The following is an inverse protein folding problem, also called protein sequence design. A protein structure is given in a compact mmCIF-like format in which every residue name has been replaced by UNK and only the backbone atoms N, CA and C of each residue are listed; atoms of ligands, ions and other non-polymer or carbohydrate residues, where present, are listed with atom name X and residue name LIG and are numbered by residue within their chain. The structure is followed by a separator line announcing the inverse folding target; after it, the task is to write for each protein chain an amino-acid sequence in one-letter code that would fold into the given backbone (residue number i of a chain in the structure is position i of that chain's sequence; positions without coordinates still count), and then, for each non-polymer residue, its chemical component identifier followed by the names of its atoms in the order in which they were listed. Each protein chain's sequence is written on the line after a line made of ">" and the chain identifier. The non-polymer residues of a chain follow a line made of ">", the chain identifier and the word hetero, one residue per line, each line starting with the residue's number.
data_IF_032774502449
#
_entry.id   IF_032774502449
#
_cell.length_a   1.000
_cell.length_b   1.000
_cell.length_c   1.000
_cell.angle_alpha   90.00
_cell.angle_beta   90.00
_cell.angle_gamma   90.00
#
_symmetry.space_group_name_H-M   'P 1'
#
loop_
_entity.id
_entity.type
_entity.pdbx_description
1 polymer ?
#
# COMPACT_ATOMS: atom_id res chain seq x y z
N UNK A 1 14.34 -2.42 11.04
CA UNK A 1 14.56 -1.63 9.68
C UNK A 1 13.76 -2.54 8.96
N UNK A 2 12.97 -2.00 8.05
CA UNK A 2 12.37 -2.16 6.87
C UNK A 2 13.28 -2.37 5.80
N UNK A 3 14.02 -3.10 4.92
CA UNK A 3 14.39 -3.03 3.83
C UNK A 3 13.25 -2.78 2.53
N UNK A 4 13.37 -1.90 1.91
CA UNK A 4 12.58 -2.04 0.61
C UNK A 4 13.41 -2.03 -0.87
N UNK A 5 12.99 -3.18 -1.52
CA UNK A 5 13.17 -3.45 -2.54
C UNK A 5 12.51 -2.34 -4.06
N UNK A 6 13.35 -1.70 -4.50
CA UNK A 6 13.28 -1.13 -5.60
C UNK A 6 12.37 -2.20 -6.71
N UNK A 7 11.23 -1.37 -7.08
CA UNK A 7 9.71 -2.17 -7.75
C UNK A 7 10.40 -2.73 -9.17
N UNK A 8 11.57 -2.79 -9.28
CA UNK A 8 12.24 -2.39 -11.02
C UNK A 8 11.43 -3.87 -11.61
N UNK A 9 11.33 -5.30 -11.09
CA UNK A 9 10.24 -6.44 -11.70
C UNK A 9 9.41 -7.09 -10.90
N UNK A 10 9.20 -6.17 -9.57
CA UNK A 10 7.89 -7.33 -8.67
C UNK A 10 6.67 -7.11 -9.16
N UNK A 11 5.64 -7.76 -9.75
CA UNK A 11 4.32 -7.79 -9.80
C UNK A 11 3.68 -8.13 -8.34
N UNK A 12 3.48 -6.83 -7.11
CA UNK A 12 2.85 -6.48 -6.28
C UNK A 12 2.01 -7.45 -5.62
N UNK A 13 1.66 -8.57 -4.86
CA UNK A 13 1.00 -9.60 -4.40
C UNK A 13 -0.01 -9.30 -3.27
N UNK A 14 -1.23 -8.98 -3.97
CA UNK A 14 -2.31 -8.30 -3.15
C UNK A 14 -3.04 -9.46 -2.01
N UNK A 15 -3.38 -8.69 -1.15
CA UNK A 15 -4.10 -9.32 0.24
C UNK A 15 -4.87 -10.52 -0.47
N UNK A 16 -5.66 -10.34 -1.70
CA UNK A 16 -6.83 -11.10 -2.57
C UNK A 16 -6.57 -11.71 -3.22
N UNK A 17 -5.30 -11.57 -3.72
CA UNK A 17 -4.59 -12.91 -4.50
C UNK A 17 -4.18 -13.94 -3.84
N UNK A 18 -4.91 -15.33 -3.94
CA UNK A 18 -5.02 -16.41 -3.79
C UNK A 18 -4.38 -17.76 -4.46
N UNK A 19 -3.74 -17.13 -5.57
CA UNK A 19 -2.71 -17.70 -6.67
C UNK A 19 -1.79 -17.88 -6.10
N UNK A 20 -1.03 -17.21 -4.82
CA UNK A 20 0.24 -17.46 -4.27
C UNK A 20 0.15 -17.68 -2.73
N UNK A 21 0.86 -18.77 -2.18
CA UNK A 21 0.57 -18.35 -1.07
C UNK A 21 2.20 -17.28 -0.56
N UNK A 22 2.03 -15.87 -0.74
CA UNK A 22 2.63 -14.78 -0.21
C UNK A 22 2.16 -14.29 1.15
N UNK A 23 3.12 -14.45 2.09
CA UNK A 23 2.81 -13.36 3.80
C UNK A 23 3.92 -12.56 3.85
N UNK A 24 3.45 -11.37 4.18
CA UNK A 24 4.32 -10.33 4.41
C UNK A 24 3.75 -9.82 5.92
N UNK A 25 4.99 -9.50 7.02
CA UNK A 25 4.08 -9.13 7.93
C UNK A 25 2.50 -9.87 8.86
N UNK A 26 3.02 -11.69 8.75
CA UNK A 26 2.56 -12.67 9.45
C UNK A 26 1.02 -12.39 8.46
N UNK A 27 0.64 -11.79 7.39
CA UNK A 27 -0.30 -12.27 6.69
C UNK A 27 -0.02 -11.81 5.06
N UNK A 28 -1.58 -12.23 4.55
CA UNK A 28 -1.31 -12.43 2.93
C UNK A 28 -1.41 -11.02 2.20
N UNK A 29 -0.60 -11.08 1.46
CA UNK A 29 0.18 -10.31 0.54
C UNK A 29 0.88 -9.22 0.81
N UNK A 30 1.87 -8.41 0.09
CA UNK A 30 2.86 -7.30 0.40
C UNK A 30 2.06 -5.85 0.78
N UNK A 31 3.13 -5.61 1.75
CA UNK A 31 2.98 -4.06 2.49
C UNK A 31 3.81 -3.66 1.47
N UNK A 32 3.11 -2.34 1.08
CA UNK A 32 3.62 -1.31 0.29
C UNK A 32 4.19 0.00 1.01
N UNK A 33 5.09 0.62 0.10
CA UNK A 33 5.35 2.10 1.10
C UNK A 33 5.20 2.94 -0.45
N UNK A 34 4.27 4.17 -0.58
CA UNK A 34 3.68 4.50 -1.07
C UNK A 34 3.96 5.98 -0.89
N UNK A 35 4.17 7.13 -2.04
CA UNK A 35 3.34 8.70 -2.08
C UNK A 35 2.27 9.25 -2.05
N UNK A 36 1.58 9.34 -1.12
CA UNK A 36 0.07 9.74 -1.05
C UNK A 36 -0.24 10.48 -2.05
N UNK A 37 -0.98 10.89 -2.90
CA UNK A 37 -1.43 11.61 -4.20
C UNK A 37 -0.04 11.65 -5.50
N UNK A 38 1.34 10.39 -4.77
CA UNK A 38 2.37 11.15 -5.82
C UNK A 38 3.07 12.40 -5.20
N UNK A 39 2.62 12.67 -4.05
CA UNK A 39 3.46 14.01 -3.50
C UNK A 39 4.94 13.53 -3.22
N UNK A 40 5.84 14.52 -3.53
CA UNK A 40 7.48 14.66 -2.55
C UNK A 40 6.93 15.64 -2.06
N UNK A 41 7.76 15.46 -1.00
CA UNK A 41 7.89 15.90 0.43
C UNK A 41 7.36 15.91 1.73
N UNK A 42 5.89 15.20 1.24
CA UNK A 42 5.52 14.44 2.38
C UNK A 42 5.90 12.86 2.64
N UNK A 43 5.62 12.50 4.08
CA UNK A 43 5.61 11.38 4.91
C UNK A 43 5.14 10.64 3.95
N UNK A 44 5.90 9.63 3.61
CA UNK A 44 5.66 8.28 2.52
C UNK A 44 4.46 7.56 3.67
N UNK A 45 3.78 6.55 3.32
CA UNK A 45 2.72 5.96 3.56
C UNK A 45 3.22 4.45 3.64
N UNK A 46 2.84 3.41 4.78
CA UNK A 46 3.04 1.82 4.59
C UNK A 46 2.14 1.15 5.27
N UNK A 47 1.21 0.76 3.78
CA UNK A 47 -0.32 -0.22 4.38
C UNK A 47 -0.29 -1.44 3.41
N UNK A 48 -0.79 -2.62 3.71
CA UNK A 48 -1.14 -3.41 3.05
C UNK A 48 -1.75 -3.27 1.23
N UNK A 49 -1.04 -4.10 0.71
CA UNK A 49 -2.03 -3.82 -0.85
C UNK A 49 -3.03 -4.71 -1.31
N UNK A 50 -3.99 -4.38 -1.06
CA UNK A 50 -5.42 -5.07 -0.38
C UNK A 50 -5.87 -5.59 -2.09
N UNK A 51 -5.96 -5.18 -2.86
CA UNK A 51 -6.48 -5.09 -4.40
C UNK A 51 -6.03 -4.28 -5.40
N UNK A 52 -6.49 -5.12 -6.56
CA UNK A 52 -6.18 -3.90 -7.74
C UNK A 52 -7.58 -3.26 -8.77
N UNK A 53 -7.65 -2.30 -8.71
CA UNK A 53 -8.97 -2.15 -9.18
C UNK A 53 -8.17 -0.91 -10.49
N UNK A 54 -8.94 -1.52 -11.85
CA UNK A 54 -9.05 -0.74 -13.15
C UNK A 54 -9.66 0.96 -13.24
N UNK A 55 -9.21 1.52 -14.10
CA UNK A 55 -10.18 2.54 -14.03
C UNK A 55 -11.43 2.87 -14.45
N UNK A 56 -12.46 3.11 -13.52
CA UNK A 56 -13.94 3.28 -14.00
C UNK A 56 -14.17 2.61 -12.82
N UNK A 57 -13.71 1.10 -12.63
CA UNK A 57 -14.40 0.04 -11.25
C UNK A 57 -14.67 0.54 -9.93
N UNK A 58 -15.62 -0.23 -9.49
CA UNK A 58 -16.11 0.64 -8.11
C UNK A 58 -14.68 0.20 -6.88
N UNK A 59 -14.02 1.33 -6.57
CA UNK A 59 -13.08 1.03 -5.64
C UNK A 59 -13.09 0.46 -4.30
N UNK A 60 -14.65 -0.14 -3.99
CA UNK A 60 -14.70 -1.35 -2.70
C UNK A 60 -16.82 -0.96 -3.30
N UNK A 61 -17.36 -2.62 -2.65
CA UNK A 61 -18.47 -2.76 -3.04
C UNK A 61 -19.71 -1.60 -3.05
N UNK A 62 -20.33 -0.87 -3.78
CA UNK A 62 -20.78 -0.02 -4.10
C UNK A 62 -20.07 1.36 -3.34
N UNK A 63 -18.82 1.59 -4.36
CA UNK A 63 -18.20 2.86 -3.30
C UNK A 63 -18.31 3.39 -5.33
N UNK A 64 -17.31 4.47 -5.22
CA UNK A 64 -17.45 5.41 -6.06
C UNK A 64 -16.82 4.60 -7.45
N UNK A 65 -16.65 4.81 -8.65
CA UNK A 65 -15.65 4.32 -10.01
C UNK A 65 -14.05 4.86 -9.31
N UNK A 66 -13.51 4.00 -9.83
CA UNK A 66 -11.52 4.77 -9.95
C UNK A 66 -11.56 5.47 -10.75
N UNK A 67 -11.20 6.83 -10.62
CA UNK A 67 -10.66 7.61 -11.21
C UNK A 67 -9.50 7.43 -12.59
N UNK A 68 -8.72 6.20 -11.83
CA UNK A 68 -7.78 5.55 -12.67
C UNK A 68 -7.71 4.44 -11.97
N UNK A 69 -6.74 3.73 -12.84
CA UNK A 69 -5.90 2.28 -12.65
C UNK A 69 -5.11 2.41 -10.66
N UNK A 70 -5.16 0.91 -10.02
CA UNK A 70 -4.16 1.50 -8.67
C UNK A 70 -4.10 0.40 -7.86
N UNK A 71 -4.05 0.38 -6.70
CA UNK A 71 -3.93 -0.23 -5.83
C UNK A 71 -5.07 0.13 -4.86
N UNK A 72 -5.85 -0.77 -4.19
CA UNK A 72 -6.48 -0.03 -2.96
C UNK A 72 -5.71 -0.70 -1.81
N UNK A 73 -5.36 -0.13 -0.70
CA UNK A 73 -4.44 -0.11 0.26
C UNK A 73 -5.18 -0.24 1.92
N UNK A 74 -4.84 -0.53 2.62
CA UNK A 74 -5.11 -0.71 4.37
C UNK A 74 -4.17 -1.03 5.26
N UNK A 75 -4.06 -0.14 6.42
CA UNK A 75 -3.08 -0.74 7.37
C UNK A 75 -3.87 -1.34 7.96
N UNK A 76 -2.69 -2.31 8.54
CA UNK A 76 -2.93 -3.82 9.30
C UNK A 76 -3.59 -3.87 10.71
N UNK A 77 -3.24 -2.90 11.29
CA UNK A 77 -3.84 -2.37 12.45
C UNK A 77 -5.50 -2.68 12.65
N UNK A 78 -6.00 -3.22 13.19
CA UNK A 78 -7.45 -3.28 12.54
C UNK A 78 -8.25 -2.39 13.99
N UNK A 79 -7.69 -1.38 15.24
CA UNK A 79 -8.24 -0.67 16.14
C UNK A 79 -8.35 0.59 15.34
N UNK A 80 -7.15 0.71 14.88
CA UNK A 80 -7.01 2.28 14.27
C UNK A 80 -7.62 2.48 12.94
N UNK A 81 -7.20 0.97 12.14
CA UNK A 81 -7.20 1.51 10.68
C UNK A 81 -8.73 0.24 10.32
N UNK A 82 -9.98 1.04 10.21
CA UNK A 82 -10.53 -0.04 9.84
C UNK A 82 -11.19 0.12 8.42
N UNK A 83 -11.10 1.36 7.59
CA UNK A 83 -11.59 1.51 6.33
C UNK A 83 -10.00 1.19 5.15
N UNK A 84 -10.24 1.52 4.15
CA UNK A 84 -9.65 1.45 3.19
C UNK A 84 -8.94 3.08 2.81
N UNK A 85 -7.64 3.12 2.82
CA UNK A 85 -7.36 4.63 2.47
C UNK A 85 -8.03 5.34 1.87
N UNK A 86 -8.62 5.31 1.09
CA UNK A 86 -9.21 5.91 -0.63
C UNK A 86 -10.74 6.04 0.34
N UNK A 87 -10.95 5.33 1.57
CA UNK A 87 -12.30 5.83 2.28
C UNK A 87 -12.01 7.09 3.18
N UNK A 88 -10.56 6.74 3.64
CA UNK A 88 -10.42 7.92 4.66
C UNK A 88 -9.63 8.92 3.91
N UNK A 89 -8.73 9.44 5.23
CA UNK A 89 -8.02 11.43 4.81
C UNK A 89 -6.77 10.96 3.89
N UNK A 90 -6.03 9.68 3.56
CA UNK A 90 -4.61 9.44 3.91
C UNK A 90 -4.98 8.91 2.07
N UNK A 91 -5.62 8.82 1.29
CA UNK A 91 -5.41 9.01 -0.36
C UNK A 91 -7.12 9.15 -0.78
N UNK A 92 -7.67 10.09 -0.27
CA UNK A 92 -9.25 9.95 -0.50
C UNK A 92 -9.47 9.70 -1.98
N UNK A 93 -10.31 8.90 -2.31
CA UNK A 93 -10.85 8.75 -3.75
C UNK A 93 -9.42 8.82 -4.15
N UNK A 94 -8.54 8.05 -4.43
CA UNK A 94 -7.61 8.07 -5.32
C UNK A 94 -6.67 6.50 -4.97
N UNK A 95 -7.32 5.77 -5.64
CA UNK A 95 -6.31 4.51 -5.80
C UNK A 95 -4.77 4.37 -5.83
N UNK A 96 -3.98 3.95 -5.57
CA UNK A 96 -2.30 3.90 -5.31
C UNK A 96 -1.94 3.50 -6.77
N UNK A 97 -1.59 4.56 -7.70
CA UNK A 97 -0.45 4.42 -8.96
C UNK A 97 0.26 3.75 -8.37
N UNK A 98 1.05 2.68 -9.78
CA UNK A 98 2.35 2.10 -9.72
C UNK A 98 3.18 3.14 -9.41
N UNK A 99 3.58 4.49 -10.52
CA UNK A 99 4.67 5.11 -10.14
C UNK A 99 4.28 5.51 -8.83
N UNK A 100 3.84 5.95 -7.85
CA UNK A 100 3.80 6.35 -6.86
C UNK A 100 4.12 5.23 -5.48
N UNK A 101 4.21 4.02 -5.73
CA UNK A 101 4.46 3.34 -5.29
C UNK A 101 6.14 3.43 -4.94
N UNK A 102 6.97 3.37 -3.74
CA UNK A 102 8.42 3.85 -3.32
C UNK A 102 8.98 2.11 -3.57
N UNK A 103 8.27 1.17 -2.85
CA UNK A 103 8.93 -0.23 -3.25
C UNK A 103 8.03 -1.23 -1.94
N UNK A 104 8.41 -2.61 -2.12
CA UNK A 104 7.62 -3.54 -0.84
C UNK A 104 8.55 -3.78 -0.06
N UNK A 105 8.14 -3.34 1.49
CA UNK A 105 8.97 -3.75 2.56
C UNK A 105 8.25 -5.34 2.70
N UNK A 106 9.97 -6.21 2.92
CA UNK A 106 9.71 -7.48 3.01
C UNK A 106 10.13 -7.64 4.54
N UNK A 107 11.00 -7.11 5.22
CA UNK A 107 11.31 -7.24 6.58
C UNK A 107 11.37 -6.48 7.53
N UNK A 108 11.11 -7.03 8.69
CA UNK A 108 11.60 -5.95 10.52
C UNK A 108 12.37 -6.85 11.20
N UNK A 109 13.71 -5.91 10.91
CA UNK A 109 14.74 -6.53 12.04
C UNK A 109 13.97 -6.14 13.42
N UNK A 110 13.51 -6.91 14.55
CA UNK A 110 13.47 -6.31 15.84
C UNK A 110 14.68 -5.34 16.51
N UNK A 111 14.57 -4.67 17.21
CA UNK A 111 15.76 -3.54 17.84
C UNK A 111 16.06 -2.56 17.09
N UNK A 112 15.75 -1.81 16.00
CA UNK A 112 16.05 -0.92 15.41
C UNK A 112 14.58 0.33 15.24
N UNK A 113 13.98 0.62 16.25
CA UNK A 113 13.27 1.74 16.39
C UNK A 113 13.30 3.40 16.38
N UNK A 114 14.43 3.55 15.93
CA UNK A 114 14.83 5.01 15.57
C UNK A 114 14.94 5.33 14.21
N UNK A 115 15.09 4.68 13.21
CA UNK A 115 15.34 5.03 11.92
C UNK A 115 14.55 5.97 11.13
N UNK A 116 14.34 7.51 11.60
CA UNK A 116 13.55 7.95 10.91
C UNK A 116 13.98 8.10 9.33
N UNK A 117 13.04 8.00 8.63
CA UNK A 117 13.40 7.68 6.49
C UNK A 117 13.66 9.24 6.74
N UNK A 118 15.28 9.91 6.28
CA UNK A 118 15.49 10.96 6.03
C UNK A 118 15.59 10.28 4.12
N UNK A 119 14.62 10.98 3.69
CA UNK A 119 14.84 10.53 2.27
C UNK A 119 14.97 12.58 2.28
N UNK A 120 16.19 12.83 1.65
CA UNK A 120 16.57 14.27 0.77
C UNK A 120 16.23 14.65 -0.31
#
# INVERSE_FOLDING_TARGET
>A
IIFIKSIDRTQIITNQDTSTEHISFKMQGDVILYRPYGQEGVTPIIHRAMYYVEEGEPMWINGPAAPHSGYITKGDNIRTNIYFDQQGQISYYEPIKEEWIIGTAQFRIPYLGHLRLLIS
#
